data_IF_494259428518
#
_entry.id   IF_494259428518
#
_cell.length_a   1.000
_cell.length_b   1.000
_cell.length_c   1.000
_cell.angle_alpha   90.00
_cell.angle_beta   90.00
_cell.angle_gamma   90.00
#
_symmetry.space_group_name_H-M   'P 1'
#
loop_
_entity.id
_entity.type
_entity.pdbx_description
1 polymer ?
#
# COMPACT_ATOMS: atom_id res chain seq x y z
N UNK A 1 27.14 -2.15 6.36
CA UNK A 1 25.89 -2.00 4.55
C UNK A 1 25.10 -0.74 4.98
N UNK A 2 25.10 0.00 4.10
CA UNK A 2 24.41 1.02 3.81
C UNK A 2 22.87 0.35 3.52
N UNK A 3 22.12 0.25 4.42
CA UNK A 3 20.75 0.31 3.98
C UNK A 3 20.13 1.01 2.35
N UNK A 4 20.08 0.26 1.81
CA UNK A 4 19.74 0.84 0.22
C UNK A 4 18.05 1.15 0.74
N UNK A 5 18.08 2.33 0.29
CA UNK A 5 16.69 3.16 0.64
C UNK A 5 15.91 2.58 -0.66
N UNK A 6 14.14 2.03 -0.38
CA UNK A 6 13.63 1.12 -1.44
C UNK A 6 12.44 1.84 -1.26
N UNK A 7 12.08 1.88 -2.38
CA UNK A 7 10.35 2.55 -2.59
C UNK A 7 9.47 1.51 -2.60
N UNK A 8 8.36 1.83 -1.68
CA UNK A 8 7.43 0.26 -1.71
C UNK A 8 6.40 1.44 -2.48
N UNK A 9 6.04 0.92 -3.40
CA UNK A 9 4.66 1.20 -4.17
C UNK A 9 3.44 -0.17 -4.10
N UNK A 10 2.20 0.08 -3.59
CA UNK A 10 0.81 -0.43 -3.31
C UNK A 10 -0.24 -0.71 -4.58
N UNK A 11 0.40 -0.01 -5.17
CA UNK A 11 -0.63 0.65 -6.80
C UNK A 11 -0.91 -0.51 -7.17
N UNK A 12 -0.10 -1.55 -7.46
CA UNK A 12 -0.07 -2.90 -8.03
C UNK A 12 -1.36 -3.92 -7.05
N UNK A 13 -1.49 -3.84 -5.87
CA UNK A 13 -2.94 -4.52 -5.62
C UNK A 13 -3.61 -3.99 -5.41
N UNK A 14 -3.85 -2.81 -5.31
CA UNK A 14 -5.24 -1.61 -5.93
C UNK A 14 -5.60 -1.84 -7.34
N UNK A 15 -4.90 -2.67 -8.11
CA UNK A 15 -5.40 -2.65 -9.46
C UNK A 15 -5.74 -4.04 -9.61
N UNK A 16 -5.72 -5.14 -8.85
CA UNK A 16 -6.28 -6.46 -8.54
C UNK A 16 -7.43 -6.50 -8.02
N UNK A 17 -8.18 -5.44 -7.12
CA UNK A 17 -9.70 -5.26 -6.33
C UNK A 17 -10.74 -4.64 -7.52
N UNK A 18 -11.63 -5.48 -7.25
CA UNK A 18 -12.62 -4.90 -8.13
C UNK A 18 -12.74 -3.94 -7.92
N UNK A 19 -13.26 -2.73 -9.15
CA UNK A 19 -13.91 -1.41 -9.35
C UNK A 19 -14.66 -0.90 -8.43
N UNK A 20 -15.78 -2.15 -8.25
CA UNK A 20 -16.72 -1.78 -6.87
C UNK A 20 -15.97 -1.70 -5.42
N UNK A 21 -15.24 -2.57 -4.78
CA UNK A 21 -14.41 -2.82 -3.71
C UNK A 21 -13.48 -1.41 -3.33
N UNK A 22 -13.48 -1.15 -4.76
CA UNK A 22 -12.04 0.49 -4.71
C UNK A 22 -12.37 1.28 -3.97
N UNK A 23 -13.53 1.54 -3.78
CA UNK A 23 -13.85 2.92 -2.52
C UNK A 23 -13.75 2.61 -1.31
N UNK A 24 -13.93 1.17 -0.79
CA UNK A 24 -13.80 0.53 0.63
C UNK A 24 -12.67 0.44 1.03
N UNK A 25 -12.06 -0.60 -0.38
CA UNK A 25 -10.47 -0.53 -0.06
C UNK A 25 -9.33 0.91 -0.02
N UNK A 26 -9.97 2.04 -0.72
CA UNK A 26 -9.24 3.05 -0.23
C UNK A 26 -8.93 4.03 0.88
N UNK A 27 -10.62 3.72 1.48
CA UNK A 27 -11.07 4.08 2.65
C UNK A 27 -10.29 3.41 3.85
N UNK A 28 -10.07 2.27 3.58
CA UNK A 28 -10.06 1.18 4.77
C UNK A 28 -8.11 1.56 4.63
N UNK A 29 -7.26 1.83 3.65
CA UNK A 29 -6.08 2.31 3.13
C UNK A 29 -5.59 3.19 3.92
N UNK A 30 -6.42 4.28 3.67
CA UNK A 30 -6.42 5.59 4.49
C UNK A 30 -6.24 5.65 5.79
N UNK A 31 -6.93 4.67 6.55
CA UNK A 31 -7.22 4.15 8.26
C UNK A 31 -6.12 4.09 8.20
N UNK A 32 -5.64 2.85 7.59
CA UNK A 32 -4.34 1.88 7.44
C UNK A 32 -2.96 2.85 7.95
N UNK A 33 -3.06 4.11 6.83
CA UNK A 33 -1.57 4.34 6.46
C UNK A 33 -1.82 5.86 7.67
N UNK A 34 -2.65 6.25 7.96
CA UNK A 34 -3.39 7.37 9.06
C UNK A 34 -3.23 9.16 7.87
N UNK A 35 -4.03 8.61 6.66
CA UNK A 35 -3.63 9.54 5.99
C UNK A 35 -5.17 10.33 5.94
N UNK A 36 -5.26 11.34 6.31
CA UNK A 36 -6.28 12.34 6.20
C UNK A 36 -6.70 12.85 4.81
N UNK A 37 -6.22 13.18 4.22
CA UNK A 37 -6.31 13.55 2.53
C UNK A 37 -6.49 12.61 1.50
N UNK A 38 -7.25 12.25 0.34
CA UNK A 38 -7.08 11.49 -0.52
C UNK A 38 -5.61 11.97 -1.44
N UNK A 39 -5.17 13.13 -1.48
CA UNK A 39 -4.08 13.38 -2.06
C UNK A 39 -2.90 13.00 -1.72
N UNK A 40 -2.80 12.89 -0.19
CA UNK A 40 -1.40 11.90 0.43
C UNK A 40 -1.92 10.88 0.18
N UNK A 41 -2.83 9.87 0.28
CA UNK A 41 -3.24 8.48 0.07
C UNK A 41 -2.55 8.23 -1.40
N UNK A 42 -2.88 8.93 -2.53
CA UNK A 42 -2.62 8.96 -3.66
C UNK A 42 -0.65 8.77 -4.11
N UNK A 43 -0.18 9.70 -3.37
CA UNK A 43 1.56 10.01 -3.33
C UNK A 43 1.73 8.90 -2.62
N UNK A 44 1.08 8.40 -1.24
CA UNK A 44 1.93 7.36 -0.62
C UNK A 44 1.60 5.73 -1.41
N UNK A 45 0.39 5.66 -2.11
CA UNK A 45 0.07 4.40 -2.38
C UNK A 45 1.51 4.50 -3.95
N UNK A 46 1.66 5.65 -4.42
CA UNK A 46 2.88 5.16 -5.53
C UNK A 46 4.05 5.30 -5.01
N UNK A 47 4.61 5.74 -3.87
CA UNK A 47 5.67 6.16 -3.31
C UNK A 47 5.81 5.49 -1.83
N UNK A 48 6.31 5.06 -1.11
CA UNK A 48 6.28 5.30 0.35
C UNK A 48 8.26 5.06 0.40
N UNK A 49 9.07 5.98 0.49
CA UNK A 49 10.33 5.35 1.32
C UNK A 49 10.51 4.66 2.19
N UNK A 50 11.17 3.46 2.30
CA UNK A 50 11.05 2.87 4.07
C UNK A 50 10.29 3.11 4.55
N UNK A 51 9.63 2.40 3.80
CA UNK A 51 7.70 2.24 5.04
C UNK A 51 8.31 1.74 5.99
N UNK A 52 7.88 1.76 7.20
CA UNK A 52 7.82 1.13 9.00
C UNK A 52 6.94 -0.16 8.57
N UNK A 53 7.92 -1.55 9.16
CA UNK A 53 6.89 -2.77 9.11
C UNK A 53 5.86 -2.11 10.06
N UNK A 54 4.96 -1.99 10.52
CA UNK A 54 3.99 -1.44 11.18
C UNK A 54 2.92 -0.93 9.91
N UNK A 55 3.51 -0.17 8.86
CA UNK A 55 2.36 0.46 7.95
C UNK A 55 2.65 -0.26 6.91
N UNK A 56 3.51 -1.37 6.84
CA UNK A 56 3.28 -2.50 5.99
C UNK A 56 2.45 -3.64 6.23
N UNK A 57 2.39 -3.93 7.46
CA UNK A 57 1.83 -4.73 7.96
C UNK A 57 0.31 -4.80 7.81
N UNK A 58 0.23 -3.03 8.26
CA UNK A 58 -1.05 -2.83 8.35
C UNK A 58 -1.81 -2.74 6.63
N UNK A 59 -1.59 -2.02 5.80
CA UNK A 59 -1.73 -2.50 4.32
C UNK A 59 -1.69 -3.50 4.07
N UNK A 60 -0.76 -4.82 4.10
CA UNK A 60 -1.18 -6.10 3.90
C UNK A 60 -2.45 -6.74 4.47
N UNK A 61 -2.98 -6.49 5.65
CA UNK A 61 -3.70 -7.04 6.31
C UNK A 61 -5.28 -6.55 5.94
N UNK A 62 -5.27 -4.75 5.26
CA UNK A 62 -5.98 -4.56 4.56
C UNK A 62 -6.25 -5.52 3.28
N UNK A 63 -5.06 -5.30 2.65
CA UNK A 63 -5.68 -6.21 1.18
C UNK A 63 -5.70 -7.98 1.40
N UNK A 64 -5.60 -8.36 2.27
CA UNK A 64 -5.70 -10.15 2.64
C UNK A 64 -7.45 -9.89 2.69
N UNK A 65 -8.29 -9.12 3.49
CA UNK A 65 -9.65 -8.47 3.34
C UNK A 65 -10.32 -8.73 1.74
N UNK A 66 -9.38 -8.65 0.74
CA UNK A 66 -10.10 -8.02 -0.60
C UNK A 66 -9.24 -9.33 -1.52
N UNK A 67 -9.04 -10.37 -0.69
CA UNK A 67 -7.81 -11.89 -1.11
C UNK A 67 -7.22 -11.85 -1.84
N UNK A 68 -6.09 -10.88 -1.55
CA UNK A 68 -4.61 -10.73 -2.06
C UNK A 68 -4.25 -10.82 -0.63
N UNK A 69 -3.25 -11.75 -0.85
CA UNK A 69 -2.28 -12.58 0.40
C UNK A 69 -1.30 -12.40 0.35
N UNK A 70 -0.39 -12.57 -1.61
CA UNK A 70 0.64 -12.17 -1.72
C UNK A 70 1.46 -11.18 -1.53
N UNK A 71 2.40 -10.82 -0.64
CA UNK A 71 2.95 -9.49 -0.86
C UNK A 71 3.59 -8.96 -2.27
N UNK A 72 4.15 -10.18 -2.90
CA UNK A 72 4.51 -9.75 -4.72
C UNK A 72 3.44 -8.81 -5.43
N UNK A 73 1.88 -9.36 -4.90
CA UNK A 73 0.86 -9.21 -5.87
C UNK A 73 0.51 -7.72 -5.28
N UNK A 74 1.09 -7.50 -3.99
CA UNK A 74 0.21 -5.94 -3.47
C UNK A 74 1.87 -4.73 -3.73
N UNK A 75 2.83 -5.56 -3.56
CA UNK A 75 4.08 -4.17 -3.45
C UNK A 75 4.96 -4.65 -4.53
N UNK A 76 5.16 -3.59 -5.10
CA UNK A 76 6.50 -3.21 -6.17
C UNK A 76 7.10 -2.22 -5.67
N UNK A 77 8.47 -3.04 -5.51
CA UNK A 77 9.85 -2.35 -4.29
C UNK A 77 11.04 -2.27 -5.78
N UNK A 78 11.37 -0.76 -5.50
CA UNK A 78 12.27 -0.07 -6.61
C UNK A 78 13.60 0.20 -5.72
N UNK A 79 14.62 0.06 -6.31
CA UNK A 79 15.66 1.12 -5.80
C UNK A 79 15.28 2.63 -5.61
N UNK A 80 15.39 3.75 -4.19
CA UNK A 80 14.59 4.42 -4.15
C UNK A 80 15.77 6.00 -4.88
#
# INVERSE_FOLDING_TARGET
MAALNLNYSFLKGTRKVKYEDYMLLQEDLMKALGTKTKQHYYQKRKRITNIPVQEKEAVEKVFAKYEITDPNEIWDITPA
#
